data_IF_991027542707
#
_entry.id   IF_991027542707
#
_cell.length_a   1.000
_cell.length_b   1.000
_cell.length_c   1.000
_cell.angle_alpha   90.00
_cell.angle_beta   90.00
_cell.angle_gamma   90.00
#
_symmetry.space_group_name_H-M   'P 1'
#
loop_
_entity.id
_entity.type
_entity.pdbx_description
1 polymer ?
#
# COMPACT_ATOMS: atom_id res chain seq x y z
N UNK A 1 39.71 2.57 10.71
CA UNK A 1 38.55 2.06 9.73
C UNK A 1 38.86 3.26 8.47
N UNK A 2 38.83 2.06 7.62
CA UNK A 2 39.62 2.77 6.18
C UNK A 2 37.94 3.88 5.65
N UNK A 3 38.71 4.54 4.75
CA UNK A 3 37.61 6.39 4.37
C UNK A 3 37.07 5.73 3.90
N UNK A 4 36.71 4.69 3.07
CA UNK A 4 35.31 4.13 2.24
C UNK A 4 34.74 3.56 3.51
N UNK A 5 34.68 2.98 4.51
CA UNK A 5 33.77 2.62 5.64
C UNK A 5 33.17 4.07 6.02
N UNK A 6 33.84 4.95 6.62
CA UNK A 6 33.08 6.76 6.70
C UNK A 6 32.11 7.17 5.79
N UNK A 7 32.68 6.91 4.38
CA UNK A 7 31.63 7.37 3.52
C UNK A 7 30.18 6.48 3.21
N UNK A 8 30.55 5.57 3.15
CA UNK A 8 29.35 4.15 3.65
C UNK A 8 28.58 4.85 4.86
N UNK A 9 29.20 4.90 6.09
CA UNK A 9 28.37 5.31 7.13
C UNK A 9 27.04 6.32 6.57
N UNK A 10 27.95 7.46 6.35
CA UNK A 10 27.43 8.83 6.11
C UNK A 10 26.34 8.25 4.93
N UNK A 11 26.72 7.72 4.37
CA UNK A 11 25.44 7.28 3.17
C UNK A 11 24.29 6.91 3.60
N UNK A 12 24.56 5.69 4.81
CA UNK A 12 23.89 5.00 5.17
C UNK A 12 22.71 6.38 6.54
N UNK A 13 23.44 6.88 6.65
CA UNK A 13 22.50 8.40 7.72
C UNK A 13 21.68 8.87 6.62
N UNK A 14 22.04 8.87 5.88
CA UNK A 14 21.18 9.95 4.46
C UNK A 14 20.70 9.24 4.18
N UNK A 15 20.78 8.02 3.77
CA UNK A 15 19.65 6.81 3.33
C UNK A 15 17.96 6.84 4.58
N UNK A 16 18.79 6.94 5.56
CA UNK A 16 17.64 7.03 6.48
C UNK A 16 16.90 8.11 6.54
N UNK A 17 17.55 9.00 6.34
CA UNK A 17 16.88 10.73 6.50
C UNK A 17 16.52 10.61 5.37
N UNK A 18 16.79 10.20 4.53
CA UNK A 18 15.89 10.44 3.14
C UNK A 18 14.51 9.64 2.90
N UNK A 19 14.06 7.98 3.82
CA UNK A 19 13.04 7.70 3.69
C UNK A 19 12.62 7.75 4.74
N UNK A 20 12.67 8.98 6.21
CA UNK A 20 11.88 9.29 6.72
C UNK A 20 11.32 10.68 6.33
N UNK A 21 12.05 11.77 5.68
CA UNK A 21 12.11 12.85 4.85
C UNK A 21 10.66 12.22 4.17
N UNK A 22 11.04 11.23 2.71
CA UNK A 22 9.89 10.98 1.93
C UNK A 22 8.57 10.37 2.47
N UNK A 23 8.66 9.52 3.42
CA UNK A 23 7.59 9.65 4.26
C UNK A 23 7.04 10.90 5.04
N UNK A 24 7.57 11.25 5.66
CA UNK A 24 7.38 12.97 6.27
C UNK A 24 6.16 13.67 5.42
N UNK A 25 6.55 14.11 4.33
CA UNK A 25 6.35 14.27 2.95
C UNK A 25 4.65 13.38 2.27
N UNK A 26 4.78 12.49 1.99
CA UNK A 26 3.53 11.84 1.80
C UNK A 26 2.30 11.81 3.07
N UNK A 27 2.61 11.93 4.20
CA UNK A 27 1.63 12.14 5.14
C UNK A 27 1.32 13.07 5.32
N UNK A 28 2.42 14.59 4.81
CA UNK A 28 1.72 15.75 5.04
C UNK A 28 0.72 16.05 3.81
N UNK A 29 1.16 15.87 3.08
CA UNK A 29 0.59 15.64 1.35
C UNK A 29 -1.28 15.23 1.63
N UNK A 30 -1.32 13.98 1.93
CA UNK A 30 -2.38 13.64 2.55
C UNK A 30 -3.02 13.62 3.98
N UNK A 31 -3.20 14.18 4.53
CA UNK A 31 -3.34 14.91 5.78
C UNK A 31 -4.35 16.14 5.87
N UNK A 32 -3.82 17.13 4.21
CA UNK A 32 -4.63 17.83 4.09
C UNK A 32 -4.93 18.01 3.15
N UNK A 33 -5.60 16.59 2.60
CA UNK A 33 -7.03 16.49 1.50
C UNK A 33 -8.22 16.89 2.07
N UNK A 34 -9.16 17.61 0.80
CA UNK A 34 -10.65 18.44 1.19
C UNK A 34 -11.01 17.43 0.71
N UNK A 35 -12.32 16.79 0.85
CA UNK A 35 -12.79 15.83 0.29
C UNK A 35 -13.89 16.75 0.23
N UNK A 36 -14.30 16.74 -1.65
CA UNK A 36 -15.42 17.57 -2.00
C UNK A 36 -16.57 16.63 -2.01
N UNK A 37 -17.73 17.63 -1.50
CA UNK A 37 -19.11 16.79 -1.75
C UNK A 37 -19.76 16.59 -3.47
N UNK A 38 -19.64 15.43 -3.85
CA UNK A 38 -20.61 15.76 -5.24
C UNK A 38 -22.08 15.91 -5.11
N UNK A 39 -22.12 17.27 -5.74
CA UNK A 39 -23.20 17.57 -5.34
C UNK A 39 -24.52 17.13 -6.46
N UNK A 40 -25.36 16.12 -5.73
CA UNK A 40 -26.50 14.96 -6.26
C UNK A 40 -27.43 15.00 -5.75
N UNK A 41 -28.60 15.39 -5.88
CA UNK A 41 -30.07 14.88 -6.03
C UNK A 41 -30.03 13.52 -4.62
N UNK A 42 -28.78 12.83 -4.64
CA UNK A 42 -29.39 11.70 -4.12
C UNK A 42 -27.93 11.02 -2.85
N UNK A 43 -28.18 11.98 -1.92
CA UNK A 43 -27.61 11.98 -0.68
C UNK A 43 -27.39 10.95 -0.10
N UNK A 44 -27.96 9.65 -0.19
CA UNK A 44 -27.99 8.73 0.51
C UNK A 44 -28.53 7.61 -0.13
N UNK A 45 -28.10 6.54 -0.14
CA UNK A 45 -28.22 5.13 -0.75
C UNK A 45 -28.39 4.55 0.55
N UNK A 46 -30.24 3.37 0.07
CA UNK A 46 -30.18 2.22 1.09
C UNK A 46 -30.02 1.07 1.16
N UNK A 47 -29.87 0.11 2.29
CA UNK A 47 -28.89 -0.63 2.31
C UNK A 47 -28.95 -1.67 1.21
N UNK A 48 -30.87 -1.97 1.10
CA UNK A 48 -31.35 -2.51 0.10
C UNK A 48 -30.75 -2.66 -1.53
N UNK A 49 -30.64 -1.23 -2.02
CA UNK A 49 -30.33 -0.57 -3.17
C UNK A 49 -28.59 -1.19 -3.36
N UNK A 50 -27.38 -1.03 -2.16
CA UNK A 50 -26.33 -1.60 -1.72
C UNK A 50 -26.41 -3.10 -1.97
N UNK A 51 -27.29 -3.96 -1.27
CA UNK A 51 -27.47 -5.17 -1.21
C UNK A 51 -27.95 -5.82 -3.32
N UNK A 52 -28.34 -5.42 -3.56
CA UNK A 52 -28.98 -5.55 -5.16
C UNK A 52 -27.66 -5.03 -6.05
N UNK A 53 -27.06 -4.10 -5.62
CA UNK A 53 -25.50 -3.69 -6.36
C UNK A 53 -24.75 -4.56 -6.23
N UNK A 54 -24.59 -5.43 -5.29
CA UNK A 54 -23.47 -5.84 -4.84
C UNK A 54 -23.75 -7.56 -5.24
N UNK A 55 -25.25 -7.84 -5.40
CA UNK A 55 -25.83 -9.43 -6.08
C UNK A 55 -25.26 -9.20 -7.90
N UNK A 56 -25.86 -8.25 -8.43
CA UNK A 56 -25.64 -7.92 -9.67
C UNK A 56 -24.35 -8.08 -9.91
N UNK A 57 -23.55 -7.61 -8.79
CA UNK A 57 -21.98 -7.42 -9.95
C UNK A 57 -21.70 -8.72 -9.37
N UNK A 58 -21.60 -9.73 -8.17
CA UNK A 58 -21.27 -11.31 -8.44
C UNK A 58 -21.69 -11.96 -9.22
N UNK A 59 -23.19 -11.49 -9.92
CA UNK A 59 -23.35 -12.44 -11.27
C UNK A 59 -22.53 -11.68 -11.99
N UNK A 60 -22.13 -10.46 -12.70
CA UNK A 60 -21.51 -9.82 -13.51
C UNK A 60 -19.86 -10.82 -13.37
N UNK A 61 -19.21 -10.71 -12.68
CA UNK A 61 -18.46 -10.89 -12.10
C UNK A 61 -18.03 -12.64 -12.49
N UNK A 62 -19.07 -13.51 -12.28
CA UNK A 62 -19.19 -14.82 -12.56
C UNK A 62 -18.28 -15.10 -11.21
N UNK A 63 -18.59 -14.47 -10.26
CA UNK A 63 -18.36 -14.88 -8.21
C UNK A 63 -19.27 -15.53 -8.05
N UNK A 64 -20.30 -15.66 -8.29
CA UNK A 64 -21.87 -16.85 -6.98
C UNK A 64 -21.33 -17.44 -5.82
N UNK A 65 -20.38 -18.18 -6.10
CA UNK A 65 -19.93 -18.96 -4.82
C UNK A 65 -18.92 -17.71 -3.64
N UNK A 66 -18.89 -16.92 -4.00
CA UNK A 66 -18.58 -15.72 -3.11
C UNK A 66 -19.23 -15.41 -2.09
N UNK A 67 -19.50 -15.39 -0.62
CA UNK A 67 -20.06 -14.35 -0.25
C UNK A 67 -19.70 -13.25 0.22
N UNK A 68 -20.34 -11.90 -0.01
CA UNK A 68 -20.10 -10.85 0.49
C UNK A 68 -20.85 -10.41 1.54
N UNK A 69 -20.11 -9.72 2.67
CA UNK A 69 -19.93 -9.13 3.88
C UNK A 69 -20.03 -7.79 3.89
N UNK A 70 -21.26 -6.91 3.57
CA UNK A 70 -21.31 -5.34 3.76
C UNK A 70 -21.31 -5.12 5.07
N UNK A 71 -20.79 -4.07 5.59
CA UNK A 71 -20.96 -3.27 6.91
C UNK A 71 -21.12 -4.19 8.86
N UNK A 72 -20.02 -5.26 8.23
CA UNK A 72 -19.83 -6.25 9.35
C UNK A 72 -18.60 -5.52 10.39
N UNK A 73 -18.17 -4.85 9.92
CA UNK A 73 -17.17 -4.22 10.48
C UNK A 73 -16.30 -2.77 10.78
N UNK A 74 -16.26 -2.03 11.55
CA UNK A 74 -16.39 -0.87 11.40
C UNK A 74 -15.11 -0.28 11.53
N UNK A 75 -13.78 -0.95 11.40
CA UNK A 75 -12.33 -0.53 10.94
C UNK A 75 -12.39 -0.34 10.07
N UNK A 76 -11.14 0.50 9.05
CA UNK A 76 -11.08 0.02 8.20
C UNK A 76 -10.29 -0.24 7.60
N UNK A 77 -10.18 -1.18 6.53
CA UNK A 77 -9.46 -2.69 6.21
C UNK A 77 -9.41 -2.17 4.30
N UNK A 78 -7.96 -2.69 4.36
CA UNK A 78 -6.99 -2.53 3.11
C UNK A 78 -8.03 -3.11 2.07
N UNK A 79 -8.11 -3.11 0.39
CA UNK A 79 -8.73 -3.45 -0.42
C UNK A 79 -8.48 -5.07 -0.59
N UNK A 80 -6.82 -5.26 -0.24
CA UNK A 80 -6.51 -6.68 -0.56
C UNK A 80 -6.30 -7.41 0.53
N UNK A 81 -6.93 -6.79 1.69
CA UNK A 81 -6.85 -7.55 2.71
C UNK A 81 -8.45 -8.51 3.04
N UNK A 82 -9.34 -7.85 2.37
CA UNK A 82 -10.69 -8.22 2.66
C UNK A 82 -11.21 -9.28 2.04
N UNK A 83 -10.34 -10.28 1.08
CA UNK A 83 -10.71 -11.45 1.21
C UNK A 83 -10.55 -12.77 1.76
N UNK A 84 -11.08 -13.38 2.42
CA UNK A 84 -11.05 -14.25 3.60
C UNK A 84 -10.72 -15.93 1.91
N UNK A 85 -9.83 -16.80 1.74
CA UNK A 85 -9.88 -17.05 0.94
C UNK A 85 -10.33 -18.42 1.45
N UNK A 86 -10.29 -18.83 2.67
CA UNK A 86 -10.94 -20.57 3.56
C UNK A 86 -12.13 -19.99 3.55
N UNK A 87 -12.93 -19.29 3.73
CA UNK A 87 -14.35 -18.96 4.01
C UNK A 87 -15.02 -18.61 2.76
N UNK A 88 -14.32 -17.88 1.23
CA UNK A 88 -14.60 -17.40 0.53
C UNK A 88 -15.70 -16.52 0.53
N UNK A 89 -15.20 -15.64 1.90
CA UNK A 89 -16.21 -14.36 1.93
C UNK A 89 -15.46 -12.88 1.49
N UNK A 90 -16.11 -12.00 1.10
CA UNK A 90 -14.96 -10.59 1.19
C UNK A 90 -15.71 -10.28 2.19
N UNK A 91 -15.14 -9.35 3.25
CA UNK A 91 -15.50 -8.21 3.70
C UNK A 91 -15.38 -7.48 4.24
N UNK A 92 -16.12 -6.22 3.66
CA UNK A 92 -16.59 -4.79 3.26
C UNK A 92 -16.64 -4.03 4.59
N UNK A 93 -16.02 -3.17 5.54
CA UNK A 93 -16.47 -2.79 6.27
C UNK A 93 -17.16 -1.48 5.95
N UNK A 94 -18.15 -1.01 6.75
CA UNK A 94 -18.96 0.07 6.72
C UNK A 94 -17.97 1.13 6.43
N UNK A 95 -18.73 2.11 4.97
CA UNK A 95 -17.79 3.44 4.80
C UNK A 95 -18.88 4.95 4.98
N UNK A 96 -18.65 5.36 6.08
CA UNK A 96 -19.64 6.71 5.64
C UNK A 96 -18.54 7.63 5.00
N UNK A 97 -19.11 7.76 4.13
CA UNK A 97 -19.10 8.50 2.62
C UNK A 97 -19.53 9.98 2.70
N UNK A 98 -18.98 11.05 2.44
CA UNK A 98 -19.40 11.97 1.77
C UNK A 98 -20.77 12.23 0.90
N UNK A 99 -20.58 11.43 -0.33
CA UNK A 99 -21.00 11.00 -1.16
C UNK A 99 -21.49 9.69 -1.60
N UNK A 100 -22.96 9.88 -1.72
CA UNK A 100 -23.33 7.93 -2.35
C UNK A 100 -22.35 7.59 -3.19
N UNK A 101 -21.78 8.50 -4.22
CA UNK A 101 -20.43 7.87 -5.30
C UNK A 101 -19.40 7.28 -5.12
N UNK A 102 -18.78 8.08 -3.91
CA UNK A 102 -17.68 7.18 -3.11
C UNK A 102 -17.70 6.02 -2.59
N UNK A 103 -19.09 5.61 -1.88
CA UNK A 103 -19.60 4.87 -1.60
C UNK A 103 -19.52 3.90 -2.38
N UNK A 104 -20.75 3.79 -3.24
CA UNK A 104 -20.51 3.01 -4.23
C UNK A 104 -19.28 2.54 -5.34
N UNK A 105 -18.72 4.02 -5.29
CA UNK A 105 -16.99 3.31 -6.02
C UNK A 105 -16.07 1.98 -5.48
N UNK A 106 -16.17 2.52 -3.82
CA UNK A 106 -15.36 1.96 -3.41
C UNK A 106 -15.94 0.53 -3.36
N UNK A 107 -17.41 0.19 -2.51
CA UNK A 107 -18.20 -1.12 -3.03
C UNK A 107 -17.66 -1.85 -3.94
N UNK A 108 -17.77 -1.39 -5.36
CA UNK A 108 -17.56 -1.88 -6.60
C UNK A 108 -16.21 -2.25 -6.80
N UNK A 109 -15.22 -1.16 -6.28
CA UNK A 109 -13.98 -1.84 -6.31
C UNK A 109 -13.30 -2.45 -5.48
N UNK A 110 -13.98 -2.70 -4.40
CA UNK A 110 -13.56 -3.91 -3.28
C UNK A 110 -13.83 -5.23 -3.89
N UNK A 111 -15.38 -5.09 -4.01
CA UNK A 111 -15.59 -6.56 -4.70
C UNK A 111 -14.63 -6.71 -5.76
N UNK A 112 -14.78 -6.55 -6.97
CA UNK A 112 -14.14 -6.28 -8.47
C UNK A 112 -12.83 -6.81 -7.58
N UNK A 113 -11.82 -6.16 -7.37
CA UNK A 113 -10.01 -6.05 -6.71
C UNK A 113 -9.79 -8.08 -6.00
N UNK A 114 -11.11 -8.29 -5.31
CA UNK A 114 -11.26 -9.25 -4.17
C UNK A 114 -11.59 -10.81 -5.21
N UNK A 115 -12.63 -10.48 -6.13
CA UNK A 115 -12.82 -11.31 -6.81
C UNK A 115 -12.17 -12.03 -7.94
N UNK A 116 -11.37 -10.66 -8.34
CA UNK A 116 -10.24 -11.03 -9.67
C UNK A 116 -9.02 -11.65 -8.46
N UNK A 117 -8.32 -11.16 -7.26
CA UNK A 117 -7.35 -11.92 -6.58
C UNK A 117 -8.06 -13.11 -6.71
N UNK A 118 -9.59 -13.48 -6.38
CA UNK A 118 -9.94 -15.23 -6.07
C UNK A 118 -9.76 -15.68 -6.87
N UNK A 119 -10.05 -15.17 -8.24
CA UNK A 119 -10.19 -15.75 -9.56
C UNK A 119 -8.78 -15.89 -10.34
N UNK A 120 -7.74 -15.33 -9.36
CA UNK A 120 -5.87 -16.12 -9.38
C UNK A 120 -5.51 -15.14 -10.67
N UNK A 121 -6.39 -13.37 -11.06
CA UNK A 121 -5.78 -12.53 -12.26
C UNK A 121 -4.76 -12.58 -11.64
N UNK A 122 -3.44 -12.35 -13.33
CA UNK A 122 -2.10 -12.35 -12.85
C UNK A 122 -2.11 -10.82 -12.47
N UNK A 123 -2.70 -10.18 -13.19
CA UNK A 123 -1.87 -8.60 -13.11
C UNK A 123 -2.27 -7.93 -11.86
N UNK A 124 -3.54 -8.24 -11.22
CA UNK A 124 -3.84 -8.47 -9.45
C UNK A 124 -3.10 -8.54 -8.66
N UNK A 125 -2.58 -10.23 -9.20
CA UNK A 125 -1.33 -10.95 -8.18
C UNK A 125 0.08 -9.99 -8.05
N UNK A 126 0.49 -9.92 -9.52
CA UNK A 126 1.44 -9.28 -9.69
C UNK A 126 1.55 -7.71 -9.25
N UNK A 127 0.26 -7.28 -8.83
CA UNK A 127 0.10 -5.57 -8.33
C UNK A 127 0.36 -5.65 -6.72
N UNK A 128 -0.33 -6.75 -6.19
CA UNK A 128 -0.19 -7.14 -4.50
C UNK A 128 1.30 -7.85 -4.92
N UNK A 129 1.91 -7.83 -5.03
CA UNK A 129 3.07 -8.67 -4.71
C UNK A 129 3.96 -7.26 -5.02
N UNK A 130 4.20 -6.67 -5.77
CA UNK A 130 4.56 -4.99 -6.19
C UNK A 130 4.42 -4.37 -4.88
N UNK A 131 3.45 -4.17 -4.59
CA UNK A 131 2.45 -2.80 -3.84
C UNK A 131 2.60 -3.55 -2.36
N UNK A 132 2.74 -4.35 -1.91
CA UNK A 132 2.62 -4.96 -0.42
C UNK A 132 3.67 -5.92 0.05
N UNK A 133 4.06 -6.99 -0.89
CA UNK A 133 4.93 -7.78 -0.03
C UNK A 133 6.21 -7.42 -0.56
N UNK A 134 7.02 -7.09 -1.97
CA UNK A 134 7.99 -6.52 -2.02
C UNK A 134 8.37 -5.52 -1.14
N UNK A 135 7.78 -4.59 -1.13
CA UNK A 135 8.13 -3.08 -0.11
C UNK A 135 8.37 -3.57 0.90
N UNK A 136 7.93 -4.65 1.33
CA UNK A 136 7.75 -4.70 3.12
C UNK A 136 8.87 -6.04 3.57
N UNK A 137 9.10 -6.62 2.66
CA UNK A 137 10.62 -7.22 2.31
C UNK A 137 11.90 -6.21 2.46
N UNK A 138 11.93 -5.97 1.60
CA UNK A 138 12.79 -4.68 1.48
C UNK A 138 12.96 -3.78 2.65
N UNK A 139 11.88 -3.01 3.23
CA UNK A 139 11.90 -2.37 4.35
C UNK A 139 12.68 -3.45 5.88
N UNK A 140 12.09 -4.58 5.77
CA UNK A 140 12.77 -5.31 6.97
C UNK A 140 14.41 -5.86 6.25
N UNK A 141 14.53 -6.33 5.36
CA UNK A 141 15.82 -6.31 4.87
C UNK A 141 16.87 -4.73 5.20
N UNK A 142 16.40 -3.87 4.96
CA UNK A 142 17.23 -2.52 5.01
C UNK A 142 17.60 -2.33 6.09
N UNK A 143 16.19 -2.64 7.14
CA UNK A 143 17.06 -2.31 8.87
C UNK A 143 17.16 -3.33 9.03
N UNK A 144 17.16 -4.64 8.79
CA UNK A 144 17.80 -5.78 9.24
C UNK A 144 19.74 -5.76 8.99
N UNK A 145 20.11 -5.08 7.74
CA UNK A 145 21.26 -4.46 6.89
C UNK A 145 21.99 -3.41 8.27
N UNK A 146 21.02 -2.32 8.63
CA UNK A 146 21.46 -1.21 8.82
C UNK A 146 21.64 -1.56 10.74
N UNK A 147 21.35 -2.52 10.92
CA UNK A 147 21.62 -2.56 12.23
C UNK A 147 22.86 -3.88 12.50
N UNK A 148 22.87 -4.87 11.93
CA UNK A 148 23.87 -5.26 11.75
C UNK A 148 25.25 -4.09 11.21
N UNK A 149 25.11 -3.25 10.49
CA UNK A 149 25.90 -2.33 10.14
C UNK A 149 26.57 -0.99 10.99
N UNK A 150 25.24 -1.78 12.26
CA UNK A 150 25.79 -0.24 13.71
C UNK A 150 26.44 -1.66 14.88
N UNK A 151 26.35 -2.85 14.74
CA UNK A 151 26.16 -3.76 15.28
C UNK A 151 27.93 -4.42 15.27
N UNK A 152 28.29 -4.44 13.73
CA UNK A 152 29.51 -4.47 13.51
C UNK A 152 30.37 -3.30 14.15
N UNK A 153 29.97 -1.88 13.88
CA UNK A 153 31.34 -0.93 14.22
C UNK A 153 30.67 -0.94 15.68
N UNK A 154 29.94 -1.06 16.38
CA UNK A 154 30.00 -0.64 18.20
C UNK A 154 30.90 -2.00 18.55
N UNK A 155 30.85 -3.09 17.88
CA UNK A 155 31.51 -4.68 18.22
C UNK A 155 33.25 -4.16 18.01
N UNK A 156 33.20 -3.54 16.55
CA UNK A 156 34.85 -3.23 16.27
C UNK A 156 35.30 -2.37 17.58
N UNK A 157 34.63 -0.79 18.13
CA UNK A 157 34.73 0.13 18.88
C UNK A 157 34.68 -0.16 20.32
N UNK A 158 34.38 -1.24 21.10
CA UNK A 158 34.65 -2.35 22.23
C UNK A 158 35.50 -3.08 21.96
N UNK A 159 36.19 -3.47 20.64
CA UNK A 159 37.25 -4.74 21.23
C UNK A 159 38.54 -4.53 20.49
N UNK A 160 38.80 -2.49 20.24
CA UNK A 160 40.01 -1.42 19.67
C UNK A 160 41.03 -2.27 20.20
N UNK A 161 41.24 -2.15 21.77
CA UNK A 161 42.05 -2.60 22.56
C UNK A 161 42.66 -4.14 22.88
N UNK A 162 42.17 -5.14 21.83
CA UNK A 162 42.27 -6.41 22.16
C UNK A 162 42.22 -7.03 20.85
N UNK A 163 43.38 -6.65 19.87
CA UNK A 163 43.44 -7.06 18.30
C UNK A 163 43.68 -8.80 18.32
N UNK A 164 44.02 -9.05 19.24
CA UNK A 164 43.83 -10.87 19.08
C UNK A 164 42.51 -11.37 18.44
N UNK A 165 41.26 -10.85 19.15
CA UNK A 165 39.74 -11.59 19.23
C UNK A 165 39.88 -11.37 17.19
N UNK A 166 40.03 -10.23 17.04
CA UNK A 166 40.08 -10.41 15.62
C UNK A 166 40.72 -11.13 14.57
N UNK A 167 42.14 -11.69 14.61
CA UNK A 167 43.09 -12.24 14.12
C UNK A 167 42.40 -14.16 14.35
N UNK A 168 41.64 -13.80 15.52
CA UNK A 168 41.58 -15.43 16.17
C UNK A 168 40.21 -16.22 14.89
N UNK A 169 39.55 -14.90 14.45
CA UNK A 169 38.29 -15.38 13.58
C UNK A 169 38.19 -14.84 12.42
N UNK A 170 38.49 -15.56 11.23
CA UNK A 170 38.59 -15.14 9.76
C UNK A 170 37.34 -14.84 9.45
N UNK A 171 36.33 -15.00 10.02
CA UNK A 171 34.71 -14.60 9.73
C UNK A 171 34.38 -13.15 10.14
N UNK A 172 34.94 -13.02 11.00
CA UNK A 172 35.32 -11.74 11.71
C UNK A 172 36.49 -10.24 11.17
N UNK A 173 37.20 -10.98 10.93
CA UNK A 173 38.03 -10.63 10.03
C UNK A 173 37.97 -10.03 8.75
N UNK A 174 36.94 -10.75 8.11
CA UNK A 174 36.27 -10.48 6.90
C UNK A 174 35.00 -9.14 6.87
N UNK A 175 34.50 -9.55 7.80
CA UNK A 175 33.51 -8.60 8.08
C UNK A 175 34.03 -7.26 8.26
N UNK A 176 35.04 -6.99 8.47
CA UNK A 176 36.14 -5.54 9.05
C UNK A 176 36.55 -5.21 7.61
N UNK A 177 36.95 -5.96 7.05
CA UNK A 177 37.42 -5.44 5.80
C UNK A 177 37.15 -5.35 4.98
N UNK A 178 36.01 -6.09 4.53
CA UNK A 178 35.00 -5.59 3.66
C UNK A 178 33.63 -4.87 4.34
N UNK A 179 32.91 -3.97 4.11
CA UNK A 179 31.77 -3.48 4.56
C UNK A 179 30.14 -3.83 4.02
N UNK A 180 30.27 -5.26 4.02
CA UNK A 180 28.89 -6.13 3.39
C UNK A 180 27.70 -5.79 3.87
N UNK A 181 27.65 -5.36 5.36
CA UNK A 181 26.08 -4.75 5.47
C UNK A 181 26.12 -3.51 5.40
N UNK A 182 26.75 -2.43 4.86
CA UNK A 182 26.58 -1.41 4.45
C UNK A 182 26.50 -1.32 2.95
N UNK A 183 27.08 -2.18 2.01
CA UNK A 183 26.65 -2.02 0.45
C UNK A 183 25.38 -2.64 0.56
N UNK A 184 25.33 -3.68 0.68
CA UNK A 184 23.54 -4.68 1.28
C UNK A 184 22.76 -3.96 1.42
N UNK A 185 22.68 -2.97 2.49
CA UNK A 185 21.60 -2.02 3.37
C UNK A 185 21.47 -0.77 2.14
N UNK A 186 22.83 -0.17 1.55
CA UNK A 186 22.12 0.72 0.42
C UNK A 186 21.81 0.47 -0.61
N UNK A 187 22.13 -1.17 -0.98
CA UNK A 187 21.41 -1.95 -2.73
C UNK A 187 20.11 -1.97 -2.18
N UNK A 188 19.31 -2.18 -1.18
CA UNK A 188 18.19 -2.30 -0.73
C UNK A 188 17.30 -1.42 -0.73
N UNK A 189 18.13 -0.02 -0.33
CA UNK A 189 17.91 1.25 -0.23
C UNK A 189 17.37 1.58 -1.62
N UNK A 190 18.23 1.56 -2.76
CA UNK A 190 18.14 1.61 -4.10
C UNK A 190 16.78 0.94 -4.74
N UNK A 191 16.88 -0.42 -4.46
CA UNK A 191 15.88 -1.11 -4.73
C UNK A 191 15.15 -0.60 -4.67
N UNK A 192 14.31 -0.29 -3.15
CA UNK A 192 12.90 0.15 -2.24
C UNK A 192 12.34 1.61 -3.10
N UNK A 193 13.78 2.46 -3.52
CA UNK A 193 13.33 4.06 -4.16
C UNK A 193 12.62 3.81 -5.80
N UNK A 194 13.32 2.26 -6.50
CA UNK A 194 12.96 1.82 -7.73
C UNK A 194 11.14 1.64 -7.86
N UNK A 195 11.19 0.65 -6.56
CA UNK A 195 9.95 -0.31 -6.35
C UNK A 195 8.92 0.90 -6.23
N UNK A 196 9.10 1.90 -5.16
CA UNK A 196 8.08 2.81 -5.21
C UNK A 196 7.76 3.98 -6.47
N UNK A 197 8.44 4.07 -7.34
CA UNK A 197 7.95 4.58 -9.08
C UNK A 197 7.39 3.75 -9.16
N UNK A 198 7.69 1.97 -9.80
CA UNK A 198 7.10 1.64 -10.58
C UNK A 198 5.87 0.92 -10.01
N UNK A 199 5.46 1.12 -8.34
CA UNK A 199 3.99 0.91 -7.85
C UNK A 199 3.07 2.42 -7.97
N UNK A 200 2.99 3.51 -8.01
CA UNK A 200 2.55 4.55 -8.57
C UNK A 200 2.16 4.41 -9.67
N UNK A 201 3.25 3.74 -11.14
CA UNK A 201 2.74 3.55 -12.28
C UNK A 201 1.77 1.90 -12.18
N UNK A 202 2.00 1.66 -11.76
CA UNK A 202 1.19 0.32 -11.40
C UNK A 202 -0.42 0.33 -11.04
N UNK A 203 -0.67 1.59 -10.16
CA UNK A 203 -1.72 2.12 -9.73
C UNK A 203 -2.33 2.70 -10.69
N UNK A 204 -1.73 3.28 -11.37
CA UNK A 204 -2.84 4.32 -12.98
C UNK A 204 -3.21 2.88 -13.38
N UNK A 205 -2.20 2.03 -14.10
CA UNK A 205 -2.79 0.68 -14.75
C UNK A 205 -3.69 -0.12 -14.49
N UNK A 206 -3.87 -0.11 -12.82
CA UNK A 206 -5.10 -0.42 -12.00
C UNK A 206 -6.47 0.08 -12.09
N UNK A 207 -6.39 1.48 -11.77
CA UNK A 207 -7.65 2.13 -12.14
C UNK A 207 -7.96 1.83 -13.41
N UNK A 208 -7.18 1.98 -14.63
CA UNK A 208 -8.00 2.44 -15.51
C UNK A 208 -8.10 0.57 -16.22
N UNK A 209 -7.58 -0.28 -16.09
CA UNK A 209 -8.28 -1.51 -15.68
C UNK A 209 -9.78 -1.70 -15.07
N UNK A 210 -9.62 -1.31 -13.96
CA UNK A 210 -10.65 -1.33 -13.40
C UNK A 210 -12.03 -0.09 -14.21
N UNK A 211 -11.66 0.77 -14.30
CA UNK A 211 -12.44 1.56 -14.83
C UNK A 211 -12.99 1.22 -16.37
N UNK A 212 -11.57 0.00 -17.40
CA UNK A 212 -12.71 -0.54 -18.65
C UNK A 212 -13.51 -1.91 -18.18
N UNK A 213 -13.34 -2.19 -17.31
CA UNK A 213 -13.95 -3.20 -16.32
C UNK A 213 -15.20 -3.43 -15.67
N UNK A 214 -15.30 -2.46 -15.29
CA UNK A 214 -16.53 -1.54 -14.66
C UNK A 214 -17.76 -0.91 -15.42
N UNK A 215 -17.47 -0.37 -16.27
CA UNK A 215 -17.89 0.86 -16.90
C UNK A 215 -19.34 0.47 -17.42
N UNK A 216 -19.08 -1.26 -18.13
CA UNK A 216 -20.91 -1.52 -18.71
C UNK A 216 -21.27 -2.09 -17.22
N UNK A 217 -20.87 -2.43 -16.01
CA UNK A 217 -21.87 -2.68 -15.36
C UNK A 217 -22.41 -1.57 -14.38
N UNK A 218 -21.83 -0.33 -14.20
CA UNK A 218 -21.98 1.06 -13.88
C UNK A 218 -23.62 1.29 -14.70
N UNK A 219 -23.79 1.21 -16.17
CA UNK A 219 -24.22 1.96 -17.48
C UNK A 219 -25.06 1.05 -17.35
N UNK A 220 -25.57 -0.26 -16.52
CA UNK A 220 -26.37 -1.31 -16.55
C UNK A 220 -27.18 -1.04 -14.83
N UNK A 221 -26.91 -1.08 -14.12
CA UNK A 221 -26.67 -1.53 -13.00
C UNK A 221 -27.04 -0.57 -12.00
N UNK A 222 -26.20 0.70 -12.25
CA UNK A 222 -25.91 1.88 -11.47
C UNK A 222 -26.61 3.31 -12.31
N UNK A 223 -27.64 3.28 -12.86
CA UNK A 223 -27.63 4.35 -14.33
C UNK A 223 -27.72 5.46 -13.15
N UNK A 224 -28.63 5.65 -12.54
CA UNK A 224 -28.86 6.82 -11.14
C UNK A 224 -27.29 7.17 -10.93
N UNK A 225 -26.71 6.15 -10.73
CA UNK A 225 -24.81 7.02 -9.49
C UNK A 225 -24.04 7.16 -11.11
N UNK A 226 -24.47 6.88 -12.10
CA UNK A 226 -23.35 7.14 -13.01
C UNK A 226 -22.64 8.26 -13.20
N UNK A 227 -23.11 9.70 -12.38
CA UNK A 227 -22.40 10.73 -12.73
C UNK A 227 -21.88 10.82 -11.65
N UNK A 228 -22.43 9.87 -10.12
CA UNK A 228 -21.31 10.61 -9.17
C UNK A 228 -20.46 9.51 -8.76
N UNK A 229 -20.56 8.19 -9.80
CA UNK A 229 -19.65 7.36 -9.15
C UNK A 229 -18.36 8.02 -10.42
N UNK A 230 -18.95 8.52 -11.20
CA UNK A 230 -17.55 9.10 -12.25
C UNK A 230 -17.25 10.04 -11.88
N UNK A 231 -17.45 11.38 -11.26
CA UNK A 231 -16.94 11.95 -9.91
C UNK A 231 -15.89 11.93 -8.78
N UNK A 232 -16.51 10.92 -8.25
CA UNK A 232 -15.97 9.71 -7.41
C UNK A 232 -14.21 8.94 -8.20
N UNK A 233 -14.22 9.04 -9.07
CA UNK A 233 -13.22 8.02 -10.30
C UNK A 233 -12.24 9.40 -10.33
N UNK A 234 -12.80 10.43 -10.83
CA UNK A 234 -11.75 11.39 -11.26
C UNK A 234 -11.22 11.71 -10.23
N UNK A 235 -12.06 12.19 -8.95
CA UNK A 235 -11.41 12.38 -7.61
C UNK A 235 -10.66 11.63 -7.25
N UNK A 236 -10.63 10.30 -7.03
CA UNK A 236 -9.40 9.17 -6.71
C UNK A 236 -8.11 8.92 -7.78
N UNK A 237 -8.16 9.07 -8.96
CA UNK A 237 -7.22 9.41 -10.24
C UNK A 237 -6.10 11.09 -9.53
N UNK A 238 -6.48 12.02 -9.00
CA UNK A 238 -6.02 12.60 -8.67
C UNK A 238 -5.04 12.12 -7.44
N UNK A 239 -4.96 11.27 -7.11
CA UNK A 239 -3.92 10.61 -5.68
C UNK A 239 -3.34 9.79 -6.68
N UNK A 240 -1.91 9.68 -7.78
CA UNK A 240 -1.83 8.50 -8.22
C UNK A 240 -0.73 7.78 -7.13
N UNK A 241 -0.50 8.55 -5.89
CA UNK A 241 0.65 7.80 -5.17
C UNK A 241 0.21 6.87 -4.16
N UNK A 242 0.86 6.15 -4.12
CA UNK A 242 0.56 4.81 -2.98
C UNK A 242 1.04 5.43 -1.39
N UNK A 243 0.01 5.17 -0.16
CA UNK A 243 0.93 5.68 0.85
C UNK A 243 1.27 4.78 1.89
N UNK A 244 2.20 4.28 1.86
CA UNK A 244 2.84 3.43 2.42
C UNK A 244 3.04 3.87 4.30
N UNK A 245 1.79 3.44 5.12
CA UNK A 245 1.85 3.89 6.16
C UNK A 245 2.59 2.91 6.87
N UNK A 246 3.62 3.23 7.59
CA UNK A 246 4.49 2.89 8.93
C UNK A 246 4.03 3.25 10.06
N UNK A 247 4.15 4.90 10.02
CA UNK A 247 3.41 5.74 11.50
C UNK A 247 2.44 6.71 11.38
N UNK A 248 1.80 6.20 11.93
CA UNK A 248 0.14 7.15 12.03
C UNK A 248 0.65 7.71 13.72
N UNK A 249 0.77 9.41 13.14
CA UNK A 249 0.93 9.93 14.48
C UNK A 249 -0.08 10.87 14.99
N UNK A 250 -1.15 10.59 14.20
CA UNK A 250 -2.79 11.32 14.93
C UNK A 250 -4.00 11.17 13.92
N UNK A 251 -4.80 10.95 15.14
CA UNK A 251 -6.33 10.76 14.11
C UNK A 251 -6.91 11.56 13.37
N UNK A 252 -6.24 12.72 13.05
CA UNK A 252 -6.28 13.42 11.76
C UNK A 252 -6.12 13.00 10.87
N UNK A 253 -6.03 12.15 10.34
CA UNK A 253 -6.00 11.04 9.21
C UNK A 253 -6.65 10.28 8.87
N UNK A 254 -8.21 10.63 9.23
CA UNK A 254 -9.96 10.37 9.07
C UNK A 254 -9.67 10.72 7.45
N UNK A 255 -9.63 11.60 6.67
CA UNK A 255 -9.94 11.57 5.51
C UNK A 255 -9.08 11.21 4.37
N UNK A 256 -8.16 9.92 5.04
CA UNK A 256 -7.54 9.15 3.90
C UNK A 256 -7.76 8.12 3.63
N UNK A 257 -9.39 7.74 3.96
CA UNK A 257 -10.17 7.18 3.57
C UNK A 257 -10.57 7.33 2.28
N UNK A 258 -10.63 8.48 1.96
CA UNK A 258 -11.32 9.11 0.49
C UNK A 258 -10.14 9.40 -0.51
N UNK A 259 -9.03 8.81 -0.40
CA UNK A 259 -8.16 8.41 -1.05
C UNK A 259 -8.62 7.96 -2.58
N UNK A 260 -9.68 7.06 -2.71
CA UNK A 260 -10.13 6.21 -3.41
C UNK A 260 -9.64 4.76 -2.71
N UNK A 261 -9.94 3.37 -3.52
CA UNK A 261 -10.54 2.40 -3.12
C UNK A 261 -8.69 1.73 -3.64
N UNK A 262 -7.54 2.27 -4.57
CA UNK A 262 -6.68 1.27 -4.43
C UNK A 262 -5.19 1.89 -4.04
N UNK A 263 -5.34 2.81 -2.91
CA UNK A 263 -4.34 4.09 -2.53
C UNK A 263 -3.74 3.19 -1.63
N UNK A 264 -3.79 2.11 -1.28
CA UNK A 264 -3.56 1.24 -0.35
C UNK A 264 -2.82 2.08 1.28
N UNK A 265 -3.95 2.34 2.09
CA UNK A 265 -3.62 3.26 3.56
C UNK A 265 -2.60 2.36 4.58
#
# INVERSE_FOLDING_TARGET
MSDLNKILLIALVLAIICLLSIRMIYTYMYSKINVYEINSPDSNISTSKIDDIIKNLKVFLNANDLKIEYANKENYQRIYQMLNKKKKTIEIPKWFMPSVGYEIDYIIASIWFNVKLYQKDKFIKRYCLLSVLVPLLLNVLFYLFFLLSIGTLIFIYLNQNNPEIFYANKVLTFLIDYPIFQILCLSTFIILLINSFYINKYKSLLESKYESEIISFVDKSCESYKFDIAAARVHSNNFPRINFKILRFNSKTINMKYLGPFTYL
#
